data_IF_715822166554
#
_entry.id   IF_715822166554
#
_cell.length_a   1.000
_cell.length_b   1.000
_cell.length_c   1.000
_cell.angle_alpha   90.00
_cell.angle_beta   90.00
_cell.angle_gamma   90.00
#
_symmetry.space_group_name_H-M   'P 1'
#
loop_
_entity.id
_entity.type
_entity.pdbx_description
1 polymer ?
#
# COMPACT_ATOMS: atom_id res chain seq x y z
N UNK A 1 -16.61 4.93 3.23
CA UNK A 1 -15.42 5.74 2.41
C UNK A 1 -15.55 4.82 1.25
N UNK A 2 -15.10 6.05 0.08
CA UNK A 2 -14.89 5.46 -1.51
C UNK A 2 -14.10 5.88 -2.23
N UNK A 3 -12.64 5.31 -2.28
CA UNK A 3 -11.80 5.52 -2.86
C UNK A 3 -11.72 5.04 -4.32
N UNK A 4 -11.59 6.61 -5.28
CA UNK A 4 -11.79 7.03 -6.58
C UNK A 4 -10.28 6.64 -7.39
N UNK A 5 -9.83 5.84 -8.00
CA UNK A 5 -8.88 6.46 -9.15
C UNK A 5 -9.04 6.51 -10.00
N UNK A 6 -8.23 7.13 -10.36
CA UNK A 6 -8.44 7.45 -12.18
C UNK A 6 -7.05 6.95 -12.95
N UNK A 7 -7.75 6.11 -13.62
CA UNK A 7 -6.65 5.47 -14.97
C UNK A 7 -6.76 3.56 -14.91
N UNK A 8 -6.28 2.90 -15.23
CA UNK A 8 -5.56 1.48 -15.69
C UNK A 8 -5.13 1.31 -14.45
N UNK A 9 -5.60 1.26 -13.20
CA UNK A 9 -5.20 1.14 -11.69
C UNK A 9 -5.80 0.33 -10.68
N UNK A 10 -5.30 -0.93 -10.69
CA UNK A 10 -5.06 -1.69 -9.04
C UNK A 10 -5.43 -0.56 -7.69
N UNK A 11 -6.38 -0.68 -7.01
CA UNK A 11 -6.12 -0.31 -6.18
C UNK A 11 -6.98 -1.09 -4.70
N UNK A 12 -6.21 -0.49 -3.44
CA UNK A 12 -7.06 -1.03 -2.16
C UNK A 12 -6.80 -0.46 -1.08
N UNK A 13 -7.77 -0.50 -0.05
CA UNK A 13 -7.38 -0.02 1.14
C UNK A 13 -8.01 -0.59 2.31
N UNK A 14 -6.79 -0.96 3.46
CA UNK A 14 -7.16 -1.48 4.63
C UNK A 14 -6.48 -0.89 5.81
N UNK A 15 -7.52 -1.16 6.71
CA UNK A 15 -7.49 -0.40 8.25
C UNK A 15 -5.56 -0.96 8.77
N UNK A 16 -4.88 -0.56 9.60
CA UNK A 16 -4.16 -0.82 10.17
C UNK A 16 -4.97 -1.63 12.00
N UNK A 17 -5.02 -2.92 11.41
CA UNK A 17 -5.31 -3.71 13.08
C UNK A 17 -3.97 -4.22 13.85
N UNK A 18 -4.10 -4.90 14.79
CA UNK A 18 -3.23 -5.41 15.08
C UNK A 18 -3.34 -6.97 15.13
N UNK A 19 -2.75 -7.18 15.04
CA UNK A 19 -2.21 -8.85 14.68
C UNK A 19 -0.79 -9.44 14.99
N UNK A 20 -0.74 -10.51 15.54
CA UNK A 20 0.14 -11.23 16.25
C UNK A 20 0.84 -12.07 14.97
N UNK A 21 2.11 -11.84 15.10
CA UNK A 21 3.36 -11.92 13.96
C UNK A 21 2.94 -13.67 13.40
N UNK A 22 2.28 -14.58 14.02
CA UNK A 22 1.57 -15.93 13.44
C UNK A 22 0.46 -15.25 12.90
N UNK A 23 -0.65 -14.73 13.04
CA UNK A 23 -1.42 -14.26 12.30
C UNK A 23 -1.03 -13.60 10.56
N UNK A 24 -0.13 -12.95 10.59
CA UNK A 24 0.35 -11.95 9.90
C UNK A 24 1.08 -13.20 8.89
N UNK A 25 1.79 -13.92 9.34
CA UNK A 25 2.69 -15.25 8.90
C UNK A 25 1.47 -16.03 7.80
N UNK A 26 0.55 -16.04 8.64
CA UNK A 26 -0.69 -17.20 7.99
C UNK A 26 -1.07 -16.28 6.70
N UNK A 27 -1.43 -14.98 6.63
CA UNK A 27 -2.00 -14.07 5.65
C UNK A 27 -1.20 -13.52 4.65
N UNK A 28 0.35 -13.72 5.61
CA UNK A 28 1.06 -13.37 3.95
C UNK A 28 2.36 -14.08 3.79
N UNK A 29 2.30 -15.26 4.34
CA UNK A 29 3.74 -16.25 3.63
C UNK A 29 4.79 -15.93 3.97
N UNK A 30 6.07 -16.55 4.62
CA UNK A 30 7.40 -16.15 4.78
C UNK A 30 7.72 -15.13 4.13
N UNK A 31 7.58 -15.16 2.76
CA UNK A 31 8.39 -14.17 1.45
C UNK A 31 7.96 -12.77 2.47
N UNK A 32 6.69 -12.59 1.88
CA UNK A 32 6.09 -11.36 2.02
C UNK A 32 5.64 -11.32 3.98
N UNK A 33 6.10 -11.69 5.16
CA UNK A 33 6.12 -11.16 5.88
C UNK A 33 7.96 -10.77 6.12
N UNK A 34 8.99 -11.42 5.38
CA UNK A 34 10.27 -11.07 5.66
C UNK A 34 10.42 -9.16 4.76
N UNK A 35 9.62 -9.17 3.72
CA UNK A 35 9.40 -7.56 3.06
C UNK A 35 8.33 -6.96 3.58
N UNK A 36 8.11 -7.10 5.09
CA UNK A 36 7.22 -6.26 5.92
C UNK A 36 8.54 -5.96 7.29
N UNK A 37 9.22 -7.17 7.30
CA UNK A 37 10.32 -6.93 8.30
C UNK A 37 11.54 -5.86 7.50
N UNK A 38 11.47 -5.71 6.71
CA UNK A 38 12.63 -4.75 6.06
C UNK A 38 11.68 -3.15 5.72
N UNK A 39 10.50 -3.34 5.39
CA UNK A 39 9.57 -1.81 5.65
C UNK A 39 9.62 -1.61 6.78
N UNK A 40 9.68 -2.45 8.48
CA UNK A 40 9.62 -2.23 9.35
C UNK A 40 10.80 -1.58 9.94
N UNK A 41 12.01 -2.28 9.57
CA UNK A 41 13.41 -1.70 9.77
C UNK A 41 14.06 -0.34 8.92
N UNK A 42 13.27 -0.22 7.63
CA UNK A 42 13.77 0.91 6.87
C UNK A 42 12.86 2.83 6.70
N UNK A 43 11.28 2.14 7.52
CA UNK A 43 10.69 3.27 7.96
C UNK A 43 10.82 3.65 9.26
N UNK A 44 10.96 2.35 10.17
CA UNK A 44 10.96 2.45 11.69
C UNK A 44 8.95 2.29 12.05
N UNK A 45 8.23 1.99 11.00
CA UNK A 45 7.14 1.99 11.74
C UNK A 45 6.90 0.62 12.41
N UNK A 46 5.75 0.78 12.85
CA UNK A 46 5.47 -1.14 13.58
C UNK A 46 5.25 -2.12 12.63
N UNK A 47 5.53 -3.22 13.17
CA UNK A 47 5.00 -5.15 11.85
C UNK A 47 3.77 -4.32 11.41
N UNK A 48 2.69 -3.82 12.17
CA UNK A 48 1.30 -3.80 11.63
C UNK A 48 1.10 -3.41 10.81
N UNK A 49 1.82 -1.90 10.92
CA UNK A 49 1.66 -1.13 9.41
C UNK A 49 2.53 -2.02 8.30
N UNK A 50 3.35 -2.07 8.50
CA UNK A 50 4.28 -2.76 7.00
C UNK A 50 3.51 -4.04 6.89
N UNK A 51 3.24 -5.07 7.59
CA UNK A 51 2.69 -5.98 6.93
C UNK A 51 0.99 -5.35 6.25
N UNK A 52 0.11 -4.61 6.69
CA UNK A 52 -1.24 -3.90 6.39
C UNK A 52 -0.66 -3.36 4.60
N UNK A 53 0.67 -2.71 4.29
CA UNK A 53 0.97 -2.41 3.64
C UNK A 53 0.93 -3.53 2.74
N UNK A 54 1.46 -4.70 2.54
CA UNK A 54 2.00 -5.73 1.90
C UNK A 54 0.37 -6.50 1.83
N UNK A 55 -0.26 -6.13 2.59
CA UNK A 55 -1.70 -7.36 2.63
C UNK A 55 -2.09 -6.06 1.50
N UNK A 56 -2.37 -4.89 1.83
CA UNK A 56 -3.05 -4.14 0.56
C UNK A 56 -2.57 -4.06 -0.72
N UNK A 57 -1.20 -4.24 -0.46
CA UNK A 57 -0.57 -4.30 -1.70
C UNK A 57 -1.01 -5.99 -2.93
N UNK A 58 -1.41 -6.72 -2.18
CA UNK A 58 -1.91 -7.93 -2.50
C UNK A 58 -3.09 -7.90 -3.09
N UNK A 59 -4.03 -7.48 -1.99
CA UNK A 59 -4.90 -7.26 -2.70
C UNK A 59 -5.61 -5.85 -3.69
N UNK A 60 -4.77 -5.34 -4.01
CA UNK A 60 -4.62 -3.98 -4.73
C UNK A 60 -4.22 -5.02 -6.17
N UNK A 61 -3.28 -5.89 -6.36
CA UNK A 61 -2.77 -7.30 -7.39
C UNK A 61 -3.84 -7.53 -7.78
N UNK A 62 -4.54 -8.44 -6.87
CA UNK A 62 -6.01 -9.31 -7.32
C UNK A 62 -7.07 -8.62 -7.74
N UNK A 63 -7.64 -7.08 -7.54
CA UNK A 63 -8.23 -6.44 -8.07
C UNK A 63 -7.81 -5.79 -9.48
N UNK A 64 -6.39 -5.76 -9.54
CA UNK A 64 -6.09 -4.92 -10.89
C UNK A 64 -5.96 -6.46 -12.06
N UNK A 65 -6.20 -7.80 -11.57
CA UNK A 65 -6.72 -8.89 -12.38
C UNK A 65 -5.00 -9.39 -12.78
N UNK A 66 -4.40 -9.09 -11.93
CA UNK A 66 -2.53 -9.83 -12.18
C UNK A 66 -2.31 -10.72 -11.73
N UNK A 67 -1.60 -11.19 -11.76
CA UNK A 67 -0.78 -12.57 -11.21
C UNK A 67 -0.76 -12.37 -9.58
N UNK A 68 -1.72 -13.29 -8.92
CA UNK A 68 -1.35 -13.09 -7.42
C UNK A 68 0.07 -13.32 -6.76
N UNK A 69 0.75 -14.14 -7.34
CA UNK A 69 1.98 -14.43 -6.69
C UNK A 69 3.15 -13.51 -7.75
N UNK A 70 3.03 -12.08 -8.76
CA UNK A 70 4.05 -11.73 -9.34
C UNK A 70 4.94 -11.22 -7.90
N UNK A 71 6.02 -11.43 -7.61
CA UNK A 71 7.20 -10.84 -6.91
C UNK A 71 6.75 -9.53 -6.53
N UNK A 72 6.75 -9.00 -5.28
CA UNK A 72 6.70 -7.45 -5.43
C UNK A 72 8.09 -7.13 -4.81
N UNK A 73 8.77 -6.30 -5.40
CA UNK A 73 10.11 -5.42 -4.82
C UNK A 73 9.97 -4.74 -3.70
N UNK A 74 10.47 -4.20 -2.83
CA UNK A 74 10.91 -3.28 -2.50
C UNK A 74 11.58 -1.67 -3.09
N UNK A 75 11.40 -1.00 -3.12
CA UNK A 75 12.02 0.38 -4.36
C UNK A 75 12.93 0.77 -3.11
N UNK A 76 14.03 1.15 -3.22
CA UNK A 76 14.85 2.23 -2.39
C UNK A 76 14.21 3.62 -2.85
N UNK A 77 13.87 4.89 -1.99
CA UNK A 77 13.91 6.35 -2.08
C UNK A 77 14.68 6.66 -1.01
N UNK A 78 15.20 8.03 -1.86
CA UNK A 78 16.09 8.87 -0.87
C UNK A 78 15.12 10.01 -0.55
N UNK A 79 13.50 9.79 -0.26
CA UNK A 79 12.97 10.85 0.39
C UNK A 79 12.50 10.84 1.93
N UNK A 80 12.40 11.48 2.48
CA UNK A 80 11.76 11.42 3.77
C UNK A 80 10.47 11.16 3.79
N UNK A 81 9.83 10.52 2.63
CA UNK A 81 8.35 10.27 2.84
C UNK A 81 7.85 8.95 3.25
N UNK A 82 6.43 9.17 4.09
CA UNK A 82 5.70 7.96 4.37
C UNK A 82 5.25 6.42 3.81
N UNK A 83 5.44 7.34 2.20
CA UNK A 83 5.26 5.97 1.01
C UNK A 83 6.02 5.65 1.25
N UNK A 84 5.36 3.83 0.63
CA UNK A 84 6.47 3.09 0.13
C UNK A 84 6.12 2.40 -1.30
N UNK A 85 7.30 2.25 -1.99
CA UNK A 85 7.29 1.64 -3.49
C UNK A 85 7.16 0.11 -3.55
N UNK A 86 6.04 -0.67 -4.08
CA UNK A 86 6.93 -1.68 -4.55
C UNK A 86 6.59 -1.84 -6.25
N UNK A 87 7.69 -2.79 -6.71
CA UNK A 87 7.31 -2.57 -7.97
C UNK A 87 7.32 -4.45 -8.65
N UNK A 88 6.66 -4.40 -9.37
CA UNK A 88 5.86 -5.43 -9.88
C UNK A 88 5.66 -5.54 -11.00
N UNK A 89 6.62 -6.45 -11.96
CA UNK A 89 7.16 -6.04 -13.43
C UNK A 89 7.33 -5.28 -13.83
N UNK A 90 6.83 -4.39 -14.89
CA UNK A 90 7.26 -2.67 -15.19
C UNK A 90 6.09 -2.06 -14.81
N UNK A 91 5.25 -1.97 -13.35
CA UNK A 91 4.49 -1.50 -12.63
C UNK A 91 4.55 -1.29 -11.18
N UNK A 92 4.33 0.05 -10.72
CA UNK A 92 4.97 -0.11 -9.49
C UNK A 92 2.90 0.08 -8.48
N UNK A 93 3.78 -0.42 -7.26
CA UNK A 93 2.20 0.29 -6.35
C UNK A 93 2.76 1.02 -4.94
N UNK A 94 2.17 2.11 -5.01
CA UNK A 94 2.59 3.01 -3.80
C UNK A 94 1.35 2.85 -2.55
N UNK A 95 2.19 2.43 -1.54
CA UNK A 95 1.10 2.43 -1.00
C UNK A 95 1.80 3.82 0.60
N UNK A 96 0.10 4.20 1.18
CA UNK A 96 0.00 5.48 1.93
C UNK A 96 -0.42 5.17 3.30
N UNK A 97 0.28 5.44 4.50
CA UNK A 97 -0.55 5.13 5.63
C UNK A 97 -0.88 6.73 5.94
N UNK A 98 -2.58 7.00 5.87
CA UNK A 98 -2.95 8.02 6.16
C UNK A 98 -4.48 7.62 7.31
N UNK A 99 -4.41 8.83 7.97
CA UNK A 99 -5.21 9.08 9.42
C UNK A 99 -6.55 9.89 8.47
N UNK A 100 -7.93 9.62 8.26
CA UNK A 100 -9.08 9.48 7.96
C UNK A 100 -9.63 9.81 9.14
N UNK A 101 -10.05 11.18 9.18
CA UNK A 101 -11.45 11.60 9.85
C UNK A 101 -12.25 10.60 10.21
N UNK A 102 -12.81 10.47 11.46
CA UNK A 102 -13.77 9.56 11.35
C UNK A 102 -13.45 8.05 11.57
N UNK A 103 -12.49 7.54 11.09
CA UNK A 103 -11.52 6.32 11.47
C UNK A 103 -11.00 6.24 12.49
N UNK A 104 -10.74 5.19 13.27
CA UNK A 104 -10.23 5.08 14.78
C UNK A 104 -8.66 4.61 14.25
N UNK A 105 -8.44 3.96 13.09
CA UNK A 105 -7.20 3.05 12.90
C UNK A 105 -7.10 3.86 11.93
N UNK A 106 -5.88 3.57 11.39
CA UNK A 106 -4.63 4.67 10.48
C UNK A 106 -5.06 3.75 9.54
N UNK A 107 -5.20 3.92 8.32
CA UNK A 107 -5.58 3.41 6.93
C UNK A 107 -4.45 3.33 6.02
N UNK A 108 -4.37 2.20 5.63
CA UNK A 108 -3.12 2.14 4.64
C UNK A 108 -4.34 1.78 2.64
N UNK A 109 -3.59 2.72 2.17
CA UNK A 109 -3.88 2.83 0.71
C UNK A 109 -3.24 2.74 -0.25
N UNK A 110 -3.26 1.39 -1.36
CA UNK A 110 -2.22 0.97 -2.26
C UNK A 110 -2.64 1.29 -3.63
N UNK A 111 -1.88 1.96 -4.68
CA UNK A 111 -2.63 2.17 -5.45
C UNK A 111 -1.59 1.88 -6.87
N UNK A 112 -1.97 0.55 -7.59
CA UNK A 112 -0.97 0.53 -8.93
C UNK A 112 -1.01 1.53 -9.86
N UNK A 113 0.51 2.30 -10.27
CA UNK A 113 0.59 2.93 -11.16
C UNK A 113 1.87 2.45 -12.10
N UNK A 114 1.70 2.34 -13.26
CA UNK A 114 2.89 2.55 -14.55
C UNK A 114 3.75 3.19 -14.00
N UNK A 115 5.11 2.25 -14.44
CA UNK A 115 6.44 2.97 -13.94
C UNK A 115 7.02 4.29 -14.47
N UNK A 116 6.37 4.35 -16.06
CA UNK A 116 7.05 5.15 -16.84
C UNK A 116 6.18 7.07 -16.75
N UNK A 117 5.35 7.14 -16.10
CA UNK A 117 4.58 8.19 -16.03
C UNK A 117 4.64 9.12 -14.89
N UNK A 118 4.13 8.69 -13.49
CA UNK A 118 3.89 9.22 -12.53
C UNK A 118 4.32 9.35 -11.58
N UNK A 119 5.45 8.37 -11.05
CA UNK A 119 6.12 8.81 -9.79
C UNK A 119 7.48 9.53 -9.95
N UNK A 120 7.83 10.66 -10.75
CA UNK A 120 8.97 11.57 -10.73
C UNK A 120 8.02 12.88 -10.55
N UNK A 121 6.48 12.86 -11.30
CA UNK A 121 5.48 14.08 -11.07
C UNK A 121 5.00 14.23 -9.46
N UNK A 122 5.65 14.26 -8.29
CA UNK A 122 5.51 14.32 -7.33
C UNK A 122 3.79 14.13 -7.36
N UNK A 123 3.19 12.96 -7.12
CA UNK A 123 1.84 13.24 -7.43
C UNK A 123 0.96 13.00 -6.51
N UNK A 124 0.16 14.78 -6.51
CA UNK A 124 -0.76 15.07 -5.64
C UNK A 124 -1.60 13.57 -5.33
N UNK A 125 -1.80 13.12 -4.37
CA UNK A 125 -2.93 12.64 -3.59
C UNK A 125 -3.56 13.67 -3.39
N UNK A 126 -4.43 13.91 -4.27
CA UNK A 126 -5.53 14.83 -3.83
C UNK A 126 -6.72 14.07 -2.65
N UNK A 127 -6.88 14.32 -1.92
CA UNK A 127 -7.94 13.53 -1.18
C UNK A 127 -9.06 14.83 -1.11
N UNK A 128 -9.70 14.55 -2.54
CA UNK A 128 -11.38 15.90 -2.44
C UNK A 128 -12.11 14.82 -1.21
N UNK A 129 -12.47 15.79 -0.14
CA UNK A 129 -13.44 15.44 0.80
C UNK A 129 -15.03 15.52 -0.29
N UNK A 130 -15.45 14.71 -1.15
CA UNK A 130 -16.79 14.55 -1.76
C UNK A 130 -17.61 14.94 -0.48
N UNK A 131 -18.70 16.07 -0.75
CA UNK A 131 -19.41 16.46 0.00
C UNK A 131 -21.09 16.07 -0.64
N UNK A 132 -21.36 15.05 -1.50
CA UNK A 132 -22.24 14.94 -2.10
C UNK A 132 -23.19 13.86 -1.13
N UNK A 133 -23.46 13.43 0.43
CA UNK A 133 -24.41 13.17 0.99
C UNK A 133 -24.18 14.19 2.17
N UNK A 134 -25.56 15.20 2.55
CA UNK A 134 -26.42 15.69 3.71
C UNK A 134 -27.69 15.75 2.92
#
# INVERSE_FOLDING_TARGET
>A
MTLVVRGESGCDIEPVTERSRTVWHDLLGTHYLALADMITADKGESLNVSATRIWTAKECLKKAEMMVDAPLILMSRKDNSQMVCLRVGKTVICTFLVRVKGFEMPLVFAILVDEEKEIDRGSCLIVEENPIFT
#
